data_IF_919316893937
#
_entry.id   IF_919316893937
#
_cell.length_a   1.000
_cell.length_b   1.000
_cell.length_c   1.000
_cell.angle_alpha   90.00
_cell.angle_beta   90.00
_cell.angle_gamma   90.00
#
_symmetry.space_group_name_H-M   'P 1'
#
loop_
_entity.id
_entity.type
_entity.pdbx_description
1 polymer ?
#
# COMPACT_ATOMS: atom_id res chain seq x y z
N UNK A 1 35.09 3.56 21.42
CA UNK A 1 33.74 4.85 20.38
C UNK A 1 32.71 3.19 20.74
N UNK A 2 31.70 3.91 21.53
CA UNK A 2 30.94 2.99 21.93
C UNK A 2 29.66 3.65 20.81
N UNK A 3 29.22 2.98 20.61
CA UNK A 3 28.34 2.53 19.43
C UNK A 3 27.23 3.41 20.16
N UNK A 4 26.46 4.19 20.05
CA UNK A 4 25.36 4.47 20.50
C UNK A 4 24.06 3.77 19.65
N UNK A 5 23.39 3.14 20.46
CA UNK A 5 22.14 2.41 19.85
C UNK A 5 20.93 3.54 19.83
N UNK A 6 21.02 4.45 19.09
CA UNK A 6 19.72 4.79 19.21
C UNK A 6 18.27 3.82 19.00
N UNK A 7 17.58 3.68 20.65
CA UNK A 7 16.75 2.64 20.59
C UNK A 7 15.77 3.51 20.50
N UNK A 8 14.89 3.03 19.53
CA UNK A 8 13.81 3.57 18.83
C UNK A 8 12.58 3.45 20.16
N UNK A 9 12.91 4.35 20.83
CA UNK A 9 11.75 4.01 21.89
C UNK A 9 11.13 4.99 22.52
N UNK A 10 10.92 6.15 21.83
CA UNK A 10 10.05 7.33 22.08
C UNK A 10 8.64 7.37 21.70
N UNK A 11 8.01 6.74 20.81
CA UNK A 11 6.59 6.81 20.91
C UNK A 11 5.87 5.34 20.88
N UNK A 12 6.51 4.48 21.13
CA UNK A 12 5.48 2.81 21.17
C UNK A 12 6.06 2.16 22.48
N UNK A 13 4.41 1.53 22.58
CA UNK A 13 5.08 1.07 24.34
C UNK A 13 5.73 -0.50 23.31
N UNK A 14 6.97 -0.77 24.52
CA UNK A 14 7.92 -1.78 24.15
C UNK A 14 7.38 -3.38 24.58
N UNK A 15 5.86 -3.42 25.12
CA UNK A 15 5.51 -4.75 25.33
C UNK A 15 4.65 -5.09 23.69
N UNK A 16 4.22 -3.62 23.13
CA UNK A 16 3.78 -4.49 21.88
C UNK A 16 4.37 -4.46 20.64
N UNK A 17 4.92 -5.48 20.21
CA UNK A 17 5.68 -5.57 19.06
C UNK A 17 4.90 -5.79 17.77
N UNK A 18 5.18 -4.57 16.99
CA UNK A 18 4.49 -5.03 15.39
C UNK A 18 5.04 -6.00 14.35
N UNK A 19 3.85 -6.32 13.74
CA UNK A 19 4.45 -7.13 12.56
C UNK A 19 3.70 -6.44 11.04
N UNK A 20 4.80 -6.24 9.99
CA UNK A 20 4.31 -5.59 8.98
C UNK A 20 3.67 -7.49 8.05
N UNK A 21 3.09 -7.80 7.69
CA UNK A 21 2.51 -8.80 6.95
C UNK A 21 2.81 -8.34 5.01
N UNK A 22 3.78 -7.77 4.68
CA UNK A 22 4.13 -7.64 3.61
C UNK A 22 4.99 -7.07 3.17
N UNK A 23 5.59 -7.49 1.87
CA UNK A 23 7.28 -7.15 1.27
C UNK A 23 7.11 -6.42 0.65
N UNK A 24 6.24 -5.14 0.92
CA UNK A 24 6.43 -3.90 0.05
C UNK A 24 7.48 -3.13 0.83
N UNK A 25 8.65 -2.32 0.41
CA UNK A 25 9.20 -1.49 0.38
C UNK A 25 8.83 0.08 0.72
N UNK A 26 7.25 0.04 0.35
CA UNK A 26 7.05 1.77 0.40
C UNK A 26 6.17 1.34 1.73
N UNK A 27 5.48 0.47 2.23
CA UNK A 27 4.62 0.13 3.23
C UNK A 27 6.13 0.17 4.43
N UNK A 28 6.89 -0.25 4.31
CA UNK A 28 8.12 0.01 5.33
C UNK A 28 8.52 0.64 5.60
N UNK A 29 9.30 1.67 4.40
CA UNK A 29 9.95 3.28 5.03
C UNK A 29 8.68 4.13 5.41
N UNK A 30 7.08 3.50 5.18
CA UNK A 30 6.23 4.88 5.61
C UNK A 30 6.07 4.47 7.12
N UNK A 31 6.42 3.23 7.43
CA UNK A 31 6.40 2.99 8.94
C UNK A 31 7.45 3.21 9.90
N UNK A 32 8.59 2.98 8.87
CA UNK A 32 9.94 3.64 9.47
C UNK A 32 9.92 4.93 9.32
N UNK A 33 9.78 5.60 8.74
CA UNK A 33 9.64 7.28 9.13
C UNK A 33 8.41 7.72 9.69
N UNK A 34 7.55 6.92 10.84
CA UNK A 34 6.64 7.03 11.58
C UNK A 34 7.09 6.65 12.71
N UNK A 35 8.49 6.25 13.02
CA UNK A 35 9.26 6.34 13.64
C UNK A 35 8.66 4.55 15.18
N UNK A 36 7.92 3.89 13.79
CA UNK A 36 7.42 2.90 14.44
C UNK A 36 8.76 1.65 14.83
N UNK A 37 8.70 0.84 15.47
CA UNK A 37 9.59 -0.25 15.16
C UNK A 37 8.35 -1.75 15.47
N UNK A 38 8.72 -2.36 14.30
CA UNK A 38 7.75 -3.50 13.78
C UNK A 38 9.20 -4.34 13.35
N UNK A 39 8.81 -5.59 13.02
CA UNK A 39 9.46 -7.06 12.79
C UNK A 39 8.18 -6.62 10.87
N UNK A 40 9.25 -7.47 9.61
CA UNK A 40 8.79 -7.93 8.71
C UNK A 40 8.61 -9.26 8.22
N UNK A 41 7.55 -10.04 7.85
CA UNK A 41 7.03 -11.26 7.61
C UNK A 41 6.38 -11.26 6.25
N UNK A 42 6.53 -12.31 5.04
CA UNK A 42 6.09 -11.87 3.71
C UNK A 42 5.02 -13.24 3.99
N UNK A 43 3.56 -12.15 3.42
CA UNK A 43 2.92 -13.06 3.56
C UNK A 43 2.03 -14.42 2.12
N UNK A 44 2.30 -15.20 2.59
CA UNK A 44 2.38 -16.29 1.35
C UNK A 44 0.40 -16.47 1.20
N UNK A 45 -0.14 -15.57 0.46
CA UNK A 45 -1.26 -15.44 0.06
C UNK A 45 -1.71 -15.64 -1.68
N UNK A 46 -2.77 -16.42 -1.81
CA UNK A 46 -2.93 -16.60 -3.76
C UNK A 46 -3.79 -15.26 -3.57
N UNK A 47 -3.14 -13.93 -3.95
CA UNK A 47 -3.76 -13.00 -4.54
C UNK A 47 -4.63 -13.36 -5.86
N UNK A 48 -3.85 -13.83 -6.97
CA UNK A 48 -4.75 -14.15 -8.04
C UNK A 48 -6.19 -14.93 -7.67
N UNK A 49 -6.31 -15.83 -7.39
CA UNK A 49 -7.49 -16.71 -6.55
C UNK A 49 -8.58 -15.33 -6.17
N UNK A 50 -7.98 -14.75 -4.57
CA UNK A 50 -8.91 -13.93 -4.50
C UNK A 50 -9.36 -12.90 -5.53
N UNK A 51 -8.51 -12.07 -6.13
CA UNK A 51 -9.14 -11.38 -7.21
C UNK A 51 -10.35 -11.75 -8.16
N UNK A 52 -9.74 -13.33 -9.03
CA UNK A 52 -10.61 -14.12 -9.36
C UNK A 52 -12.22 -14.15 -8.84
N UNK A 53 -11.79 -14.74 -7.51
CA UNK A 53 -13.39 -14.78 -6.84
C UNK A 53 -14.13 -13.77 -6.48
N UNK A 54 -13.22 -11.98 -6.38
CA UNK A 54 -13.47 -11.02 -6.52
C UNK A 54 -14.49 -10.48 -8.07
N UNK A 55 -13.94 -10.93 -8.94
CA UNK A 55 -14.41 -10.61 -10.25
C UNK A 55 -15.66 -11.14 -10.25
N UNK A 56 -15.88 -12.93 -10.20
CA UNK A 56 -16.71 -13.49 -10.15
C UNK A 56 -18.16 -13.28 -9.24
N UNK A 57 -17.67 -13.35 -8.04
CA UNK A 57 -18.57 -12.63 -7.35
C UNK A 57 -19.26 -10.78 -7.18
N UNK A 58 -19.03 -10.16 -8.32
CA UNK A 58 -19.08 -8.24 -8.67
C UNK A 58 -18.64 -8.12 -7.46
N UNK A 59 -17.80 -8.29 -6.92
CA UNK A 59 -17.09 -7.25 -5.53
C UNK A 59 -16.61 -5.96 -6.10
N UNK A 60 -16.51 -4.70 -5.59
CA UNK A 60 -15.88 -3.80 -5.58
C UNK A 60 -14.56 -4.14 -5.26
N UNK A 61 -13.56 -3.08 -6.07
CA UNK A 61 -11.78 -2.60 -5.68
C UNK A 61 -11.43 -2.99 -4.27
N UNK A 62 -12.26 -2.20 -3.45
CA UNK A 62 -11.93 -1.69 -2.31
C UNK A 62 -12.72 -3.20 -1.15
N UNK A 63 -13.51 -3.76 -1.87
CA UNK A 63 -14.24 -5.28 -0.36
C UNK A 63 -12.66 -6.10 -1.34
N UNK A 64 -12.21 -6.27 -2.31
CA UNK A 64 -10.92 -6.75 -2.95
C UNK A 64 -9.77 -6.43 -2.12
N UNK A 65 -9.30 -5.40 -2.14
CA UNK A 65 -8.36 -5.02 -1.35
C UNK A 65 -8.53 -4.94 0.00
N UNK A 66 -9.32 -5.18 0.53
CA UNK A 66 -9.91 -5.39 1.79
C UNK A 66 -9.77 -6.42 2.36
N UNK A 67 -10.58 -7.28 1.64
CA UNK A 67 -10.23 -9.62 1.68
C UNK A 67 -8.20 -9.36 1.46
N UNK A 68 -7.57 -9.29 0.22
CA UNK A 68 -6.52 -9.29 0.32
C UNK A 68 -5.64 -8.63 1.49
N UNK A 69 -6.10 -7.38 2.40
CA UNK A 69 -5.07 -6.95 3.54
C UNK A 69 -5.57 -7.65 4.75
N UNK A 70 -6.73 -8.54 4.77
CA UNK A 70 -7.51 -9.67 5.55
C UNK A 70 -6.31 -11.15 5.64
N UNK A 71 -6.38 -11.41 4.34
CA UNK A 71 -5.67 -12.83 4.04
C UNK A 71 -4.08 -12.39 4.45
N UNK A 72 -3.51 -11.59 3.83
CA UNK A 72 -2.20 -11.10 4.68
C UNK A 72 -1.86 -11.27 6.43
N UNK A 73 -3.23 -10.48 6.82
CA UNK A 73 -2.63 -10.56 8.14
C UNK A 73 -2.72 -12.02 9.04
N UNK A 74 -4.10 -12.48 8.43
CA UNK A 74 -4.64 -13.86 8.86
C UNK A 74 -3.63 -14.61 8.61
N UNK A 75 -3.16 -15.07 7.27
CA UNK A 75 -1.77 -16.07 7.07
C UNK A 75 -0.19 -15.96 7.85
N UNK A 76 -0.65 -14.98 8.82
CA UNK A 76 0.79 -15.01 9.83
C UNK A 76 0.06 -15.95 10.93
N UNK A 77 0.36 -16.72 11.27
CA UNK A 77 -0.70 -17.83 12.09
C UNK A 77 0.43 -17.39 13.62
N UNK A 78 -0.56 -17.31 15.08
CA UNK A 78 -0.54 -17.67 16.02
C UNK A 78 0.83 -16.32 16.64
N UNK A 79 0.06 -15.71 16.35
CA UNK A 79 1.52 -14.41 17.11
C UNK A 79 0.54 -13.72 17.81
N UNK A 80 0.97 -13.42 19.43
CA UNK A 80 0.09 -12.24 20.16
C UNK A 80 0.58 -11.09 20.17
N UNK A 81 1.15 -10.89 18.61
CA UNK A 81 2.01 -9.37 18.18
C UNK A 81 0.71 -9.04 17.26
N UNK A 82 0.43 -7.27 17.30
CA UNK A 82 -0.50 -6.86 16.38
C UNK A 82 0.18 -7.02 14.95
N UNK A 83 -0.42 -7.53 14.09
CA UNK A 83 0.23 -7.50 12.58
C UNK A 83 -0.74 -6.92 11.52
N UNK A 84 -0.15 -6.33 10.75
CA UNK A 84 -0.73 -5.34 10.13
C UNK A 84 -0.49 -5.75 8.55
N UNK A 85 -1.89 -6.36 8.09
CA UNK A 85 -1.84 -6.27 6.87
C UNK A 85 -2.43 -5.14 6.25
N UNK A 86 -2.09 -5.12 4.52
CA UNK A 86 -2.62 -3.91 3.34
C UNK A 86 -2.38 -4.78 2.41
N UNK A 87 -3.15 -3.71 1.49
CA UNK A 87 -2.89 -4.35 -0.05
C UNK A 87 -3.76 -3.04 -0.59
N UNK A 88 -3.04 -3.07 -1.88
CA UNK A 88 -4.08 -2.09 -2.72
C UNK A 88 -4.06 -1.95 -4.15
N UNK A 89 -5.17 -1.91 -4.97
CA UNK A 89 -6.17 -2.33 -6.09
C UNK A 89 -5.95 -0.63 -6.80
N UNK A 90 -5.76 -0.57 -7.75
CA UNK A 90 -6.15 0.33 -8.84
C UNK A 90 -7.28 -0.25 -9.54
N UNK A 91 -8.54 1.09 -9.43
CA UNK A 91 -9.66 1.02 -10.69
C UNK A 91 -9.47 2.26 -11.79
N UNK A 92 -9.70 1.87 -12.75
CA UNK A 92 -10.39 3.17 -14.13
C UNK A 92 -11.33 2.51 -14.64
N UNK A 93 -12.20 3.36 -14.84
CA UNK A 93 -13.29 3.60 -15.19
C UNK A 93 -13.54 1.50 -15.44
N UNK A 94 -13.82 0.90 -14.40
CA UNK A 94 -14.45 -0.17 -14.00
C UNK A 94 -13.67 -1.27 -14.38
N UNK A 95 -12.46 -1.00 -14.82
CA UNK A 95 -11.17 -1.70 -15.11
C UNK A 95 -10.14 -2.01 -13.72
N UNK A 96 -9.86 -3.07 -13.00
CA UNK A 96 -8.60 -3.54 -12.36
C UNK A 96 -7.60 -3.52 -13.14
N UNK A 97 -6.55 -2.89 -12.41
CA UNK A 97 -4.70 -2.58 -12.97
C UNK A 97 -4.13 -3.59 -12.08
N UNK A 98 -3.25 -4.18 -12.41
CA UNK A 98 -2.25 -5.06 -12.00
C UNK A 98 -1.15 -4.43 -11.49
N UNK A 99 0.41 -4.63 -10.84
CA UNK A 99 1.30 -4.45 -10.83
C UNK A 99 1.57 -4.55 -12.55
N UNK A 100 2.43 -3.97 -13.23
CA UNK A 100 2.59 -3.99 -14.83
C UNK A 100 3.89 -5.10 -14.88
N UNK A 101 4.14 -5.93 -16.22
CA UNK A 101 4.77 -6.98 -16.29
C UNK A 101 5.65 -6.20 -17.30
N UNK A 102 7.02 -5.78 -16.71
CA UNK A 102 7.73 -4.93 -17.12
C UNK A 102 7.77 -3.76 -18.08
N UNK A 103 8.82 -3.26 -18.55
CA UNK A 103 8.68 -1.55 -18.71
C UNK A 103 7.47 -1.56 -20.18
N UNK A 104 7.03 -2.68 -21.03
CA UNK A 104 6.27 -2.83 -21.59
C UNK A 104 4.86 -2.63 -21.06
N UNK A 105 4.80 -3.63 -20.29
CA UNK A 105 3.23 -3.79 -19.34
C UNK A 105 2.91 -1.92 -18.84
N UNK A 106 3.92 -1.65 -18.01
CA UNK A 106 4.30 -0.35 -17.43
C UNK A 106 3.82 1.39 -18.08
N UNK A 107 4.48 0.96 -19.72
CA UNK A 107 4.07 2.05 -20.89
C UNK A 107 2.71 1.57 -21.62
N UNK A 108 1.98 0.44 -21.44
CA UNK A 108 0.91 0.20 -21.39
C UNK A 108 -0.15 0.58 -20.26
N UNK A 109 -0.10 0.57 -19.62
CA UNK A 109 -0.71 1.20 -18.13
C UNK A 109 -0.79 2.69 -18.48
N UNK A 110 0.09 3.32 -18.14
CA UNK A 110 0.50 4.83 -18.61
C UNK A 110 -0.42 5.65 -19.45
N UNK A 111 -0.32 4.63 -20.84
CA UNK A 111 -0.87 5.66 -22.11
C UNK A 111 -2.57 4.67 -21.57
N UNK A 112 -3.18 4.04 -20.90
CA UNK A 112 -4.21 3.74 -20.57
C UNK A 112 -5.03 4.66 -19.39
N UNK A 113 -4.04 5.08 -18.38
CA UNK A 113 -4.01 6.04 -17.80
C UNK A 113 -4.54 7.34 -18.08
N UNK A 114 -3.29 7.74 -18.72
CA UNK A 114 -3.19 9.46 -19.43
C UNK A 114 -4.82 10.16 -19.77
N UNK A 115 -5.11 11.07 -18.85
CA UNK A 115 -6.03 11.94 -19.05
C UNK A 115 -7.32 11.65 -18.22
N UNK A 116 -6.96 10.50 -17.90
CA UNK A 116 -8.14 9.82 -16.80
C UNK A 116 -7.87 9.94 -15.30
N UNK A 117 -9.42 10.16 -14.83
CA UNK A 117 -9.09 9.96 -13.16
C UNK A 117 -9.20 8.56 -12.96
N UNK A 118 -8.45 7.82 -12.11
CA UNK A 118 -8.28 6.66 -11.34
C UNK A 118 -8.53 6.65 -9.80
N UNK A 119 -9.09 5.44 -9.60
CA UNK A 119 -8.94 5.49 -8.05
C UNK A 119 -8.04 4.73 -7.55
N UNK A 120 -7.06 4.58 -6.45
CA UNK A 120 -6.26 3.49 -5.78
C UNK A 120 -7.29 3.34 -4.32
N UNK A 121 -7.38 1.93 -4.16
CA UNK A 121 -8.21 1.13 -2.96
C UNK A 121 -7.23 0.97 -2.43
N UNK A 122 -6.59 1.63 -0.99
CA UNK A 122 -5.93 0.81 -0.06
C UNK A 122 -6.57 0.85 1.41
N UNK A 123 -6.49 -0.70 1.28
CA UNK A 123 -6.72 -1.17 2.27
C UNK A 123 -5.55 -1.31 3.68
N UNK A 124 -5.97 -1.36 4.65
CA UNK A 124 -5.20 -1.80 6.14
C UNK A 124 -5.98 -2.31 7.19
N UNK A 125 -5.24 -3.59 7.91
CA UNK A 125 -6.07 -4.15 9.00
C UNK A 125 -5.27 -4.04 9.98
N UNK A 126 -5.50 -4.74 11.33
CA UNK A 126 -4.56 -4.85 12.48
C UNK A 126 -5.38 -6.33 12.23
N UNK A 127 -4.70 -7.05 12.76
CA UNK A 127 -5.20 -8.70 13.24
C UNK A 127 -4.05 -9.19 14.92
N UNK A 128 -4.69 -9.28 15.79
CA UNK A 128 -3.50 -10.13 16.76
C UNK A 128 -4.17 -11.54 16.99
N UNK A 129 -3.94 -12.53 17.45
CA UNK A 129 -3.99 -13.68 17.73
C UNK A 129 -5.46 -14.48 16.55
N UNK A 130 -5.20 -14.42 14.91
CA UNK A 130 -6.12 -14.68 14.40
C UNK A 130 -6.90 -13.95 14.58
N UNK A 131 -7.50 -12.71 14.92
CA UNK A 131 -8.57 -12.19 15.21
C UNK A 131 -8.36 -10.96 14.15
N UNK A 132 -9.20 -10.21 13.75
CA UNK A 132 -9.32 -8.90 12.73
C UNK A 132 -9.81 -8.06 13.84
N UNK A 133 -8.93 -7.37 14.40
CA UNK A 133 -9.49 -6.25 15.48
C UNK A 133 -9.97 -4.84 14.80
N UNK A 134 -9.28 -4.06 13.30
CA UNK A 134 -9.58 -3.04 12.95
C UNK A 134 -9.47 -3.41 11.63
N UNK A 135 -10.00 -2.37 10.66
CA UNK A 135 -10.26 -2.58 9.27
C UNK A 135 -10.31 -0.86 8.65
N UNK A 136 -9.57 -0.22 8.18
CA UNK A 136 -9.69 1.03 7.32
C UNK A 136 -9.31 0.57 5.62
N UNK A 137 -10.58 0.93 4.81
CA UNK A 137 -10.17 1.53 3.14
C UNK A 137 -9.94 2.80 2.78
N UNK A 138 -9.14 3.91 2.38
CA UNK A 138 -9.18 4.59 1.81
C UNK A 138 -8.98 4.75 0.14
N UNK A 139 -9.83 5.67 -0.33
CA UNK A 139 -10.09 5.46 -1.69
C UNK A 139 -9.74 7.45 -2.19
N UNK A 140 -8.26 7.05 -2.25
CA UNK A 140 -7.77 8.56 -3.19
C UNK A 140 -8.23 8.46 -4.59
N UNK A 141 -8.34 9.78 -5.37
CA UNK A 141 -8.20 9.74 -6.47
C UNK A 141 -7.40 10.64 -7.23
N UNK A 142 -6.70 9.91 -8.21
CA UNK A 142 -5.92 10.39 -9.00
C UNK A 142 -6.18 10.33 -10.49
N UNK A 143 -5.83 12.54 -10.86
CA UNK A 143 -6.30 12.65 -12.70
C UNK A 143 -5.47 12.61 -12.83
N UNK A 144 -4.59 11.77 -14.26
CA UNK A 144 -3.45 11.96 -14.89
C UNK A 144 -3.68 13.12 -15.72
N UNK A 145 -2.47 14.08 -16.29
CA UNK A 145 -2.64 15.26 -17.46
C UNK A 145 -2.26 14.22 -18.31
N UNK A 146 -3.07 14.63 -19.57
CA UNK A 146 -2.67 14.65 -20.95
C UNK A 146 -1.09 14.65 -20.96
N UNK A 147 0.10 13.81 -20.75
CA UNK A 147 1.43 13.81 -21.40
C UNK A 147 1.75 13.81 -22.87
N UNK A 148 2.87 14.13 -22.91
CA UNK A 148 3.35 13.39 -24.70
C UNK A 148 3.93 11.68 -24.49
N UNK A 149 4.21 11.04 -25.61
CA UNK A 149 4.63 10.11 -25.34
C UNK A 149 6.14 10.22 -25.35
N UNK A 150 7.07 11.65 -25.71
CA UNK A 150 8.45 11.63 -25.19
C UNK A 150 8.55 11.65 -23.97
N UNK A 151 8.07 12.75 -23.32
CA UNK A 151 7.79 12.62 -21.90
C UNK A 151 7.57 11.21 -20.99
N UNK A 152 6.75 10.37 -21.78
CA UNK A 152 6.50 9.13 -20.95
C UNK A 152 7.75 8.54 -21.06
N UNK A 153 8.38 8.20 -22.20
CA UNK A 153 9.59 7.34 -22.32
C UNK A 153 10.92 8.14 -21.62
N UNK A 154 10.87 9.44 -21.35
CA UNK A 154 11.55 10.40 -20.08
C UNK A 154 11.49 9.90 -18.67
N UNK A 155 9.91 9.73 -18.58
CA UNK A 155 9.59 9.07 -17.08
C UNK A 155 10.40 7.85 -17.28
N UNK A 156 9.83 6.91 -18.14
CA UNK A 156 10.02 5.23 -17.70
C UNK A 156 11.93 5.12 -17.89
N UNK A 157 12.07 6.04 -18.22
CA UNK A 157 13.97 5.95 -18.42
C UNK A 157 14.56 6.45 -17.50
N UNK A 158 14.20 7.43 -16.54
CA UNK A 158 14.31 8.22 -15.26
C UNK A 158 14.00 6.92 -13.75
N UNK A 159 12.48 6.40 -13.83
CA UNK A 159 12.53 5.80 -13.11
C UNK A 159 12.85 4.39 -12.99
N UNK A 160 13.10 3.86 -14.30
CA UNK A 160 13.60 2.19 -14.45
C UNK A 160 12.17 1.17 -13.89
N UNK A 161 13.28 0.28 -13.24
CA UNK A 161 12.68 -0.85 -12.26
C UNK A 161 11.30 -0.35 -11.05
N UNK A 162 11.93 0.61 -10.63
CA UNK A 162 11.31 1.28 -9.41
C UNK A 162 9.65 1.41 -9.45
N UNK A 163 8.60 1.81 -10.86
CA UNK A 163 7.78 1.93 -11.45
C UNK A 163 6.70 0.34 -11.43
N UNK A 164 8.17 -0.39 -11.59
CA UNK A 164 7.21 -1.78 -11.81
C UNK A 164 6.78 -2.60 -10.73
N UNK A 165 7.05 -1.67 -9.50
CA UNK A 165 6.65 -2.29 -8.34
C UNK A 165 5.86 -1.69 -7.81
N UNK A 166 4.84 -0.69 -8.55
CA UNK A 166 3.47 -0.35 -7.85
C UNK A 166 2.33 -0.65 -9.40
N UNK A 167 1.27 -0.71 -8.62
CA UNK A 167 0.09 -0.39 -9.62
C UNK A 167 0.01 0.47 -10.33
N UNK A 168 -0.49 1.14 -11.96
CA UNK A 168 -0.28 2.12 -12.63
C UNK A 168 1.02 2.76 -12.73
N UNK A 169 1.79 1.62 -12.47
CA UNK A 169 3.25 2.47 -13.00
C UNK A 169 3.61 3.78 -12.59
N UNK A 170 3.52 4.08 -11.52
CA UNK A 170 4.33 5.87 -10.62
C UNK A 170 4.48 5.56 -9.32
N UNK A 171 4.88 6.15 -8.48
CA UNK A 171 5.04 6.41 -7.25
C UNK A 171 5.28 7.89 -7.61
N UNK A 172 4.39 8.49 -6.57
CA UNK A 172 4.21 9.72 -6.08
C UNK A 172 5.33 10.63 -5.18
N UNK A 173 5.92 9.72 -4.81
CA UNK A 173 6.98 10.36 -3.76
C UNK A 173 8.69 10.29 -4.79
N UNK A 174 8.35 10.18 -5.95
CA UNK A 174 9.41 10.39 -7.12
C UNK A 174 8.87 11.75 -8.41
N UNK A 175 9.60 10.83 -9.74
CA UNK A 175 9.18 11.65 -10.62
C UNK A 175 7.88 11.56 -10.98
N UNK A 176 6.87 10.47 -10.58
CA UNK A 176 5.80 10.19 -10.69
C UNK A 176 4.83 10.96 -10.46
N UNK A 177 4.87 12.43 -9.38
CA UNK A 177 4.13 13.37 -9.01
C UNK A 177 3.95 14.26 -10.58
N UNK A 178 4.80 14.21 -11.37
CA UNK A 178 4.60 15.01 -12.92
C UNK A 178 3.47 14.60 -13.92
N UNK A 179 3.51 13.15 -13.44
CA UNK A 179 1.96 12.36 -14.26
C UNK A 179 1.02 13.17 -14.01
N UNK A 180 0.61 13.80 -12.52
CA UNK A 180 -0.60 14.14 -12.48
C UNK A 180 -1.02 15.46 -12.55
N UNK A 181 -2.40 15.94 -13.33
CA UNK A 181 -3.12 17.02 -12.90
C UNK A 181 -3.73 17.36 -11.81
N UNK A 182 -4.18 16.32 -10.38
CA UNK A 182 -5.15 16.59 -9.46
C UNK A 182 -4.87 15.24 -8.48
N UNK A 183 -4.83 15.30 -7.25
CA UNK A 183 -4.75 14.09 -6.61
C UNK A 183 -5.90 14.65 -5.53
N UNK A 184 -6.56 14.02 -5.28
CA UNK A 184 -7.66 14.01 -3.84
C UNK A 184 -7.62 12.98 -3.16
N UNK A 185 -7.44 13.14 -1.73
CA UNK A 185 -7.09 12.26 -0.79
C UNK A 185 -5.57 12.31 0.19
N UNK A 186 -5.15 11.32 0.84
CA UNK A 186 -3.81 11.13 1.84
C UNK A 186 -2.94 10.19 0.85
N UNK A 187 -1.95 11.07 1.32
CA UNK A 187 -0.80 11.21 0.58
C UNK A 187 -0.04 9.33 0.91
N UNK A 188 -0.07 9.01 2.01
CA UNK A 188 0.59 7.71 2.77
C UNK A 188 -0.75 6.86 1.99
N UNK A 189 -1.85 6.72 2.20
CA UNK A 189 -2.72 6.03 1.24
C UNK A 189 -2.55 5.61 -0.45
N UNK A 190 -1.98 6.50 -1.14
CA UNK A 190 -1.37 6.38 -2.30
C UNK A 190 0.16 5.65 -2.56
N UNK A 191 0.51 5.89 -1.42
CA UNK A 191 2.03 5.21 -1.26
C UNK A 191 1.68 3.55 -0.91
N UNK A 192 0.51 3.25 -0.72
CA UNK A 192 -0.13 2.01 -0.19
C UNK A 192 -0.24 1.56 0.94
N UNK A 193 -0.42 2.45 2.12
CA UNK A 193 -1.22 2.23 3.74
C UNK A 193 -1.17 3.98 4.57
N UNK A 194 -2.74 3.67 4.68
CA UNK A 194 -3.33 4.88 5.27
C UNK A 194 -2.84 4.83 6.47
N UNK A 195 -2.06 5.55 6.80
CA UNK A 195 -1.16 5.66 7.77
C UNK A 195 -1.81 6.15 9.33
N UNK A 196 -2.68 7.64 8.87
CA UNK A 196 -2.79 8.12 9.97
C UNK A 196 -4.25 7.58 10.52
N UNK A 197 -5.15 6.82 9.65
CA UNK A 197 -5.88 6.24 10.62
C UNK A 197 -5.44 5.05 11.47
N UNK A 198 -4.38 4.37 10.77
CA UNK A 198 -3.83 3.17 11.57
C UNK A 198 -2.85 3.90 12.31
N UNK A 199 -2.33 4.73 12.53
CA UNK A 199 -1.41 5.60 13.95
C UNK A 199 -2.67 5.44 14.87
N UNK A 200 -4.04 5.79 14.79
CA UNK A 200 -4.92 6.47 15.58
C UNK A 200 -5.46 4.70 16.15
N UNK A 201 -5.83 4.01 15.28
CA UNK A 201 -6.53 2.60 15.78
C UNK A 201 -5.12 2.02 16.70
N UNK A 202 -3.91 1.91 16.26
CA UNK A 202 -2.55 2.02 17.30
C UNK A 202 -2.84 2.42 18.61
N UNK A 203 -3.19 3.83 18.64
CA UNK A 203 -3.45 4.83 20.26
C UNK A 203 -4.61 3.90 20.54
N UNK A 204 -5.63 3.64 20.04
CA UNK A 204 -6.80 3.20 20.37
C UNK A 204 -6.47 2.13 21.26
N UNK A 205 -6.14 1.33 20.90
CA UNK A 205 -5.13 -0.53 21.54
C UNK A 205 -4.00 -0.17 22.10
N UNK A 206 -4.06 1.11 22.67
CA UNK A 206 -2.61 1.33 23.51
C UNK A 206 -1.18 0.68 23.01
N UNK A 207 -1.19 0.58 21.72
CA UNK A 207 -0.06 0.46 21.06
C UNK A 207 1.07 1.06 21.22
N UNK A 208 0.31 2.74 20.84
CA UNK A 208 1.25 3.69 20.99
C UNK A 208 0.68 4.87 22.44
N UNK A 209 1.69 5.58 22.80
CA UNK A 209 0.85 6.23 23.60
C UNK A 209 -0.19 7.46 22.95
N UNK A 210 -0.63 7.85 23.95
CA UNK A 210 -1.72 9.22 24.19
C UNK A 210 -1.29 10.56 23.25
#
# INVERSE_FOLDING_TARGET
MTDLVLTPTLIQNSADKLLLASGSAARRRILENAGLAFDVEVSEVDEAHLKHEGLQQNWSADTVALRLAEAKALSIQKTDRFVIGADQMLSCNGTWYDKPKGVAGARQQLLELRGKTHTLHTAVVLCRNGHILWRHVACPKLSMRVFSHAFMEQYLALEGEACLGCVGSYRLEGPGIQLFAAIEGDAFAIQGLPLLPLVAALREMKVLPD
#
